data_IF_812206961199
#
_entry.id   IF_812206961199
#
_cell.length_a   1.000
_cell.length_b   1.000
_cell.length_c   1.000
_cell.angle_alpha   90.00
_cell.angle_beta   90.00
_cell.angle_gamma   90.00
#
_symmetry.space_group_name_H-M   'P 1'
#
loop_
_entity.id
_entity.type
_entity.pdbx_description
1 polymer ?
#
# COMPACT_ATOMS: atom_id res chain seq x y z
N UNK A 1 4.77 10.19 -8.25
CA UNK A 1 6.42 9.62 -7.96
C UNK A 1 6.41 10.09 -6.07
N UNK A 2 6.62 9.05 -5.48
CA UNK A 2 7.02 9.32 -4.08
C UNK A 2 8.04 8.90 -4.13
N UNK A 3 8.62 7.68 -3.49
CA UNK A 3 9.91 7.78 -3.28
C UNK A 3 10.28 5.86 -3.99
N UNK A 4 9.72 5.15 -4.62
CA UNK A 4 10.61 4.26 -5.56
C UNK A 4 11.18 4.21 -7.17
N UNK A 5 12.00 3.46 -6.57
CA UNK A 5 12.95 4.08 -8.22
C UNK A 5 12.75 2.38 -9.17
N UNK A 6 11.84 1.44 -8.73
CA UNK A 6 11.81 0.54 -9.09
C UNK A 6 11.00 0.23 -10.28
N UNK A 7 11.48 -0.12 -11.18
CA UNK A 7 10.70 -0.24 -12.45
C UNK A 7 9.80 -1.60 -13.22
N UNK A 8 8.85 -1.86 -13.18
CA UNK A 8 8.13 -2.89 -13.45
C UNK A 8 9.03 -4.08 -14.15
N UNK A 9 9.29 -3.49 -15.70
CA UNK A 9 9.66 -4.27 -16.28
C UNK A 9 11.50 -5.06 -15.78
N UNK A 10 12.34 -4.40 -15.28
CA UNK A 10 13.40 -4.34 -14.51
C UNK A 10 13.15 -5.19 -12.92
N UNK A 11 12.40 -5.06 -12.56
CA UNK A 11 11.59 -5.85 -11.06
C UNK A 11 11.47 -7.34 -11.51
N UNK A 12 10.70 -7.65 -12.60
CA UNK A 12 9.81 -8.54 -13.10
C UNK A 12 11.15 -9.78 -13.13
N UNK A 13 12.25 -8.71 -14.93
CA UNK A 13 13.26 -9.27 -15.01
C UNK A 13 14.27 -9.92 -13.44
N UNK A 14 14.57 -9.31 -12.94
CA UNK A 14 15.53 -9.36 -11.61
C UNK A 14 14.45 -10.77 -10.76
N UNK A 15 12.90 -10.51 -10.28
CA UNK A 15 12.53 -11.66 -9.85
C UNK A 15 12.93 -13.00 -10.43
N UNK A 16 12.81 -13.02 -11.83
CA UNK A 16 12.65 -14.44 -12.85
C UNK A 16 14.24 -14.64 -12.41
N UNK A 17 15.28 -13.79 -12.70
CA UNK A 17 16.74 -14.08 -12.29
C UNK A 17 16.97 -14.78 -11.00
N UNK A 18 16.28 -14.07 -10.12
CA UNK A 18 16.41 -14.71 -8.74
C UNK A 18 15.49 -16.21 -8.21
N UNK A 19 14.82 -16.42 -9.19
CA UNK A 19 14.28 -18.14 -9.14
C UNK A 19 12.85 -17.83 -8.27
N UNK A 20 12.36 -16.11 -8.05
CA UNK A 20 11.32 -16.31 -7.22
C UNK A 20 10.05 -16.48 -8.22
N UNK A 21 8.83 -17.02 -7.52
CA UNK A 21 7.72 -17.55 -8.19
C UNK A 21 7.06 -15.98 -8.14
N UNK A 22 6.75 -15.35 -7.23
CA UNK A 22 5.96 -14.32 -7.01
C UNK A 22 6.69 -12.94 -6.07
N UNK A 23 6.19 -11.96 -6.55
CA UNK A 23 6.46 -10.52 -6.12
C UNK A 23 5.03 -9.68 -5.61
N UNK A 24 4.99 -9.22 -4.56
CA UNK A 24 4.08 -7.85 -4.01
C UNK A 24 4.47 -6.93 -4.56
N UNK A 25 3.43 -5.87 -5.01
CA UNK A 25 3.37 -4.13 -5.12
C UNK A 25 2.86 -3.47 -3.89
N UNK A 26 3.75 -2.52 -3.50
CA UNK A 26 3.11 -2.06 -2.12
C UNK A 26 3.29 -0.77 -2.07
N UNK A 27 2.76 0.09 -2.74
CA UNK A 27 2.41 1.48 -3.20
C UNK A 27 1.93 2.26 -2.11
N UNK A 28 2.61 3.76 -1.64
CA UNK A 28 2.05 4.12 -0.74
C UNK A 28 0.33 4.75 -1.04
N UNK A 29 -0.60 4.09 -0.28
CA UNK A 29 -1.76 4.90 -0.49
C UNK A 29 -2.54 4.86 -1.27
N UNK A 30 -2.35 4.16 -2.70
CA UNK A 30 -2.96 3.83 -3.49
C UNK A 30 -2.42 2.43 -4.53
N UNK A 31 -3.57 2.04 -5.65
CA UNK A 31 -3.44 0.70 -6.26
C UNK A 31 -3.26 0.69 -8.11
N UNK A 32 -2.75 2.49 -7.88
CA UNK A 32 -2.93 2.98 -9.54
C UNK A 32 -2.10 1.92 -10.62
N UNK A 33 -0.89 1.28 -10.14
CA UNK A 33 0.01 0.31 -10.73
C UNK A 33 -0.60 -1.18 -11.07
N UNK A 34 -2.09 -1.10 -10.03
CA UNK A 34 -2.67 -2.75 -10.14
C UNK A 34 -2.80 -3.77 -11.28
N UNK A 35 -3.01 -3.18 -12.21
CA UNK A 35 -3.59 -4.00 -13.56
C UNK A 35 -1.97 -4.19 -14.39
N UNK A 36 -1.74 -2.90 -14.03
CA UNK A 36 0.17 -3.31 -15.29
C UNK A 36 0.57 -4.13 -14.61
N UNK A 37 0.45 -3.62 -13.17
CA UNK A 37 1.99 -5.16 -12.69
C UNK A 37 1.11 -6.73 -12.57
N UNK A 38 0.12 -7.09 -12.87
CA UNK A 38 -0.80 -8.28 -12.83
C UNK A 38 -0.58 -8.79 -14.28
N UNK A 39 -0.89 -7.83 -14.83
CA UNK A 39 -0.41 -7.99 -16.67
C UNK A 39 0.88 -8.26 -16.74
N UNK A 40 1.69 -7.27 -16.30
CA UNK A 40 3.29 -7.89 -16.73
C UNK A 40 3.74 -9.06 -16.24
N UNK A 41 3.25 -9.16 -14.77
CA UNK A 41 3.97 -10.34 -14.41
C UNK A 41 3.35 -11.58 -14.98
N UNK A 42 2.02 -11.51 -15.10
CA UNK A 42 1.31 -12.93 -15.22
C UNK A 42 2.31 -13.04 -17.19
N UNK A 43 2.38 -12.16 -18.14
CA UNK A 43 3.23 -12.21 -19.00
C UNK A 43 4.91 -12.85 -19.04
N UNK A 44 5.40 -12.64 -17.72
CA UNK A 44 6.22 -13.13 -17.22
C UNK A 44 6.43 -14.56 -16.54
N UNK A 45 5.44 -14.95 -16.21
CA UNK A 45 5.27 -16.47 -15.34
C UNK A 45 4.97 -15.91 -13.76
N UNK A 46 5.22 -14.82 -13.34
CA UNK A 46 5.23 -14.83 -12.23
C UNK A 46 4.29 -14.38 -11.67
N UNK A 47 4.28 -14.97 -10.21
CA UNK A 47 2.46 -14.53 -9.03
C UNK A 47 2.65 -13.18 -8.92
N UNK A 48 1.52 -12.22 -9.27
CA UNK A 48 1.19 -10.83 -8.49
C UNK A 48 0.81 -10.92 -7.68
N UNK A 49 1.42 -10.20 -6.31
CA UNK A 49 0.65 -10.15 -5.15
C UNK A 49 0.38 -8.65 -5.50
N UNK A 50 -0.99 -8.29 -5.62
CA UNK A 50 -1.27 -7.21 -5.06
C UNK A 50 -1.70 -6.27 -3.86
N UNK A 51 -1.13 -5.23 -3.53
CA UNK A 51 -1.03 -4.45 -2.37
C UNK A 51 -1.05 -3.38 -2.09
N UNK A 52 -0.96 -2.87 -1.20
CA UNK A 52 -0.49 -0.89 -0.37
C UNK A 52 -0.23 -0.74 0.65
N UNK A 53 0.57 -0.14 0.59
CA UNK A 53 1.24 0.30 2.14
C UNK A 53 0.23 1.91 2.22
N UNK A 54 -0.65 1.59 3.13
CA UNK A 54 -1.68 2.17 3.42
C UNK A 54 -1.29 2.79 4.70
N UNK A 55 -1.87 4.01 4.55
CA UNK A 55 -1.33 5.47 6.00
C UNK A 55 -2.60 5.12 6.63
N UNK A 56 -2.83 5.17 7.92
CA UNK A 56 -4.03 4.88 8.93
C UNK A 56 -3.49 6.23 10.24
N UNK A 57 -4.70 6.49 10.24
CA UNK A 57 -5.04 7.67 11.72
C UNK A 57 -4.89 6.96 13.00
N UNK A 58 -3.63 7.46 13.53
CA UNK A 58 -3.79 6.81 14.77
C UNK A 58 -4.60 6.80 16.19
N UNK A 59 -4.86 5.94 15.65
CA UNK A 59 -5.95 5.41 16.55
C UNK A 59 -7.26 6.81 16.58
N UNK A 60 -7.59 7.28 15.69
CA UNK A 60 -8.87 8.10 15.71
C UNK A 60 -9.43 7.97 14.53
N UNK A 61 -10.87 8.76 14.17
CA UNK A 61 -11.79 9.11 12.69
C UNK A 61 -11.11 9.67 11.80
N UNK A 62 -11.28 8.66 10.25
CA UNK A 62 -10.38 9.33 9.11
C UNK A 62 -10.68 10.79 9.03
N UNK A 63 -11.78 11.28 9.16
CA UNK A 63 -12.61 12.69 9.05
C UNK A 63 -11.87 13.51 9.46
N UNK A 64 -10.97 13.20 10.68
CA UNK A 64 -10.39 13.69 11.80
C UNK A 64 -9.26 14.40 11.16
N UNK A 65 -9.25 15.99 10.87
CA UNK A 65 -7.65 16.57 10.55
C UNK A 65 -6.76 16.76 11.59
N UNK A 66 -6.78 16.50 12.43
CA UNK A 66 -5.48 16.47 13.54
C UNK A 66 -4.68 15.69 13.44
N UNK A 67 -3.41 16.11 14.35
CA UNK A 67 -2.22 15.30 14.66
C UNK A 67 -2.43 14.73 15.99
N UNK A 68 -2.36 13.85 16.15
CA UNK A 68 -1.90 12.95 17.76
C UNK A 68 -0.65 13.39 18.08
N UNK A 69 -0.38 13.76 19.49
CA UNK A 69 0.63 13.57 20.08
C UNK A 69 1.43 11.66 21.18
N UNK A 70 2.46 11.36 19.77
CA UNK A 70 2.48 10.34 20.38
C UNK A 70 3.58 10.65 21.97
N UNK A 71 3.01 10.74 23.01
CA UNK A 71 3.76 10.57 24.39
C UNK A 71 4.66 12.60 24.06
N UNK A 72 5.64 12.42 24.81
CA UNK A 72 6.14 13.90 25.20
C UNK A 72 6.62 14.68 23.87
N UNK A 73 6.27 14.20 22.50
CA UNK A 73 7.01 14.28 21.13
C UNK A 73 8.38 14.29 21.03
N UNK A 74 8.86 12.97 21.69
CA UNK A 74 10.47 13.16 21.41
C UNK A 74 10.63 12.81 19.68
N UNK A 75 12.09 12.94 19.60
CA UNK A 75 12.78 12.88 18.20
C UNK A 75 12.30 11.56 17.40
N UNK A 76 11.89 10.81 18.01
CA UNK A 76 11.60 9.17 17.51
C UNK A 76 9.92 8.98 16.80
N UNK A 77 9.60 10.36 16.38
CA UNK A 77 7.99 9.83 16.07
C UNK A 77 8.80 10.35 14.32
N UNK A 78 8.75 9.15 13.70
CA UNK A 78 8.50 8.83 11.85
C UNK A 78 7.59 8.70 11.53
N UNK A 79 6.52 8.73 12.28
CA UNK A 79 5.16 8.60 11.73
C UNK A 79 4.27 9.21 11.44
N UNK A 80 4.78 10.05 10.42
CA UNK A 80 3.71 11.73 9.84
C UNK A 80 3.75 12.76 10.44
N UNK A 81 4.24 12.80 11.57
CA UNK A 81 4.35 13.64 12.83
C UNK A 81 2.99 13.50 13.41
N UNK A 82 2.90 12.30 13.52
CA UNK A 82 1.23 11.93 14.51
C UNK A 82 0.21 12.43 13.58
N UNK A 83 0.37 12.75 12.14
CA UNK A 83 -1.13 12.60 10.97
C UNK A 83 -1.46 11.67 10.72
N UNK A 84 -0.23 10.21 10.40
CA UNK A 84 -1.07 8.78 10.16
C UNK A 84 0.38 7.66 10.64
N UNK A 85 0.00 6.84 10.27
CA UNK A 85 0.73 5.27 10.10
C UNK A 85 0.74 4.93 9.07
N UNK A 86 1.55 3.89 9.16
CA UNK A 86 1.95 2.51 8.43
C UNK A 86 1.30 1.29 8.47
N UNK A 87 0.73 0.54 7.48
CA UNK A 87 -0.12 -0.56 7.26
C UNK A 87 0.21 -0.93 5.87
N UNK A 88 0.81 -2.15 6.04
CA UNK A 88 1.19 -3.48 4.49
C UNK A 88 -0.06 -4.32 4.80
N UNK A 89 -1.05 -3.66 3.21
CA UNK A 89 -2.14 -4.50 3.11
C UNK A 89 -1.74 -5.65 1.70
N UNK A 90 -1.81 -6.83 1.65
CA UNK A 90 -2.39 -7.64 0.15
C UNK A 90 -3.43 -7.88 0.42
N UNK A 91 -3.83 -8.08 -1.37
CA UNK A 91 -5.22 -9.23 -1.55
C UNK A 91 -5.08 -10.37 -1.67
N UNK A 92 -5.16 -11.25 -0.49
CA UNK A 92 -5.52 -12.53 -0.81
C UNK A 92 -6.44 -13.07 -1.86
N UNK A 93 -7.25 -12.37 -2.30
CA UNK A 93 -8.51 -13.16 -3.23
C UNK A 93 -8.72 -11.58 -3.50
N UNK A 94 -9.44 -12.06 -5.53
CA UNK A 94 -10.24 -10.64 -6.00
C UNK A 94 -11.27 -10.03 -5.14
N UNK A 95 -11.85 -10.71 -4.43
CA UNK A 95 -12.65 -9.40 -3.14
C UNK A 95 -11.91 -8.65 -2.84
N UNK A 96 -10.49 -9.34 -2.15
CA UNK A 96 -9.41 -8.62 -1.58
C UNK A 96 -9.52 -7.40 -2.10
N UNK A 97 -8.83 -7.70 -3.38
CA UNK A 97 -8.25 -6.70 -4.32
C UNK A 97 -9.22 -5.75 -4.43
N UNK A 98 -10.36 -6.02 -4.31
CA UNK A 98 -11.65 -5.26 -4.83
C UNK A 98 -11.91 -4.17 -3.34
N UNK A 99 -11.52 -4.69 -2.48
CA UNK A 99 -11.96 -3.58 -1.03
C UNK A 99 -10.51 -3.19 -0.67
N UNK A 100 -9.40 -3.49 -0.89
CA UNK A 100 -7.97 -2.56 -1.65
C UNK A 100 -8.24 -1.14 -2.19
N UNK A 101 -8.71 -1.29 -3.23
CA UNK A 101 -9.59 -0.32 -4.54
C UNK A 101 -10.42 0.22 -3.28
N UNK A 102 -11.15 -0.18 -2.72
CA UNK A 102 -12.44 0.90 -2.19
C UNK A 102 -11.73 1.28 -1.19
N UNK A 103 -10.88 0.63 -0.07
CA UNK A 103 -10.37 1.44 1.38
C UNK A 103 -9.92 2.29 0.63
N UNK A 104 -8.24 2.46 -0.31
CA UNK A 104 -7.77 3.74 -1.43
C UNK A 104 -8.38 4.69 -1.44
N UNK A 105 -9.70 4.36 -2.19
CA UNK A 105 -10.58 5.34 -2.60
C UNK A 105 -11.27 6.09 -1.37
N UNK A 106 -11.78 5.34 -0.75
CA UNK A 106 -12.36 6.48 0.41
C UNK A 106 -11.75 6.56 1.16
N UNK A 107 -10.31 6.13 1.30
CA UNK A 107 -9.34 7.13 2.49
C UNK A 107 -8.69 8.66 1.87
N UNK A 108 -9.01 8.48 0.39
CA UNK A 108 -8.37 9.94 -0.78
C UNK A 108 -9.20 10.55 -0.72
N UNK A 109 -10.84 10.23 -0.36
CA UNK A 109 -12.21 11.10 -0.31
C UNK A 109 -12.52 11.25 1.06
N UNK A 110 -12.76 10.87 1.62
CA UNK A 110 -12.94 10.45 2.98
C UNK A 110 -11.98 10.90 4.13
N UNK A 111 -10.56 10.76 3.74
CA UNK A 111 -9.52 10.57 4.75
C UNK A 111 -8.34 11.45 4.70
N UNK A 112 -8.14 12.03 3.78
CA UNK A 112 -7.07 12.97 2.85
C UNK A 112 -6.57 14.50 4.13
N UNK A 113 -5.31 13.87 4.94
CA UNK A 113 -4.93 14.97 5.58
C UNK A 113 -3.35 14.54 5.24
N UNK A 114 -2.44 15.38 4.69
CA UNK A 114 -1.41 15.28 4.27
C UNK A 114 -1.18 14.21 3.24
N UNK A 115 -1.63 13.41 3.83
CA UNK A 115 -2.06 11.53 2.76
C UNK A 115 -3.34 10.62 2.98
N UNK A 116 -4.21 10.23 2.03
CA UNK A 116 -5.12 9.51 2.08
C UNK A 116 -4.87 7.99 3.04
N UNK A 117 -5.70 8.83 4.03
CA UNK A 117 -5.80 7.81 5.46
C UNK A 117 -6.89 6.84 5.63
N UNK A 118 -6.94 6.08 5.74
CA UNK A 118 -7.79 4.97 6.59
C UNK A 118 -7.85 4.44 8.00
N UNK A 119 -8.92 4.55 8.62
CA UNK A 119 -9.04 4.23 10.34
C UNK A 119 -9.00 2.43 10.29
N UNK A 120 -9.53 2.59 11.48
CA UNK A 120 -10.11 0.86 12.00
C UNK A 120 -11.49 0.53 11.42
N UNK A 121 -12.43 1.32 11.20
CA UNK A 121 -13.61 1.42 11.10
C UNK A 121 -13.88 0.93 9.71
N UNK A 122 -13.10 1.54 8.48
CA UNK A 122 -13.14 1.66 6.95
C UNK A 122 -12.38 0.33 6.53
N UNK A 123 -11.27 -0.46 7.42
CA UNK A 123 -10.54 -1.27 7.26
C UNK A 123 -11.22 -2.51 7.88
N UNK A 124 -11.97 -2.42 8.92
CA UNK A 124 -13.27 -3.59 8.89
C UNK A 124 -13.91 -3.82 8.51
N UNK A 125 -14.72 -2.64 7.28
CA UNK A 125 -15.61 -2.90 6.35
C UNK A 125 -14.88 -3.37 5.11
N UNK A 126 -13.74 -3.29 4.76
CA UNK A 126 -12.75 -3.95 4.15
C UNK A 126 -12.18 -4.79 3.97
N UNK A 127 -11.93 -5.86 5.34
CA UNK A 127 -11.27 -6.61 6.01
C UNK A 127 -11.36 -7.77 5.14
N UNK A 128 -11.97 -8.37 4.54
CA UNK A 128 -12.29 -9.65 3.91
C UNK A 128 -11.57 -9.52 2.34
N UNK A 129 -10.90 -10.85 2.95
CA UNK A 129 -10.16 -11.38 0.99
C UNK A 129 -8.95 -10.52 1.78
N UNK A 130 -8.73 -10.01 2.52
CA UNK A 130 -6.77 -9.02 2.90
C UNK A 130 -6.26 -9.76 3.62
N UNK A 131 -4.60 -9.57 3.82
CA UNK A 131 -3.66 -10.04 4.57
C UNK A 131 -3.06 -8.74 5.06
N UNK A 132 -2.95 -8.51 5.97
CA UNK A 132 -2.30 -7.31 7.01
C UNK A 132 -0.66 -7.57 7.37
N UNK A 133 -0.13 -6.73 7.52
CA UNK A 133 1.32 -6.69 8.48
C UNK A 133 1.56 -5.33 9.02
N UNK A 134 1.95 -5.21 10.21
CA UNK A 134 2.46 -4.21 11.20
C UNK A 134 3.29 -3.13 10.38
N UNK A 135 3.58 -3.23 9.07
CA UNK A 135 4.52 -2.37 8.35
C UNK A 135 5.61 -2.30 8.61
N UNK A 136 6.18 -0.69 8.31
CA UNK A 136 7.49 -0.60 8.36
C UNK A 136 7.96 0.09 9.66
N UNK A 137 9.11 0.75 10.47
CA UNK A 137 8.91 1.69 11.43
C UNK A 137 8.05 2.35 11.85
N UNK A 138 7.36 3.13 10.67
CA UNK A 138 6.50 3.97 10.73
C UNK A 138 5.08 3.50 10.94
N UNK A 139 5.04 2.02 11.65
CA UNK A 139 3.71 1.45 11.70
C UNK A 139 2.73 1.78 13.24
N UNK A 140 1.89 1.83 13.23
CA UNK A 140 1.37 2.41 14.85
C UNK A 140 1.96 1.45 15.81
N UNK A 141 2.11 -0.21 15.64
CA UNK A 141 2.75 -1.24 16.49
C UNK A 141 3.97 -0.90 17.19
N UNK A 142 4.82 -0.60 15.79
CA UNK A 142 6.45 -0.17 16.06
C UNK A 142 6.72 1.05 16.40
N UNK A 143 5.39 2.24 16.53
CA UNK A 143 5.78 3.29 17.20
C UNK A 143 5.60 3.54 18.49
N UNK A 144 4.54 2.39 18.86
CA UNK A 144 4.49 2.23 20.75
C UNK A 144 5.55 1.89 20.82
N UNK A 145 6.09 0.42 20.20
CA UNK A 145 7.27 -0.02 21.18
C UNK A 145 8.70 1.02 20.90
N UNK A 146 8.83 1.83 19.64
CA UNK A 146 10.14 2.23 20.14
C UNK A 146 9.97 3.80 21.14
N UNK A 147 8.58 4.56 21.69
CA UNK A 147 8.80 5.07 22.76
C UNK A 147 8.56 4.21 24.22
N UNK A 148 8.27 2.94 24.00
CA UNK A 148 8.51 2.15 25.15
C UNK A 148 6.95 1.68 25.71
N UNK A 149 6.31 1.82 25.13
CA UNK A 149 4.84 1.36 25.49
C UNK A 149 4.66 0.45 24.93
N UNK A 150 5.20 -0.99 25.54
CA UNK A 150 4.42 -1.92 25.46
C UNK A 150 2.96 -2.50 25.36
N UNK A 151 2.54 -1.80 26.46
CA UNK A 151 0.74 -2.33 26.49
C UNK A 151 0.04 -1.56 25.24
N UNK A 152 0.35 -0.44 24.90
CA UNK A 152 -0.28 0.11 23.96
C UNK A 152 0.07 -0.94 22.45
N UNK A 153 1.06 -0.93 22.39
CA UNK A 153 1.57 -2.01 21.08
C UNK A 153 0.96 -3.22 21.03
N UNK A 154 0.70 -3.94 22.27
CA UNK A 154 -0.14 -4.92 21.95
C UNK A 154 -1.12 -5.15 22.10
N UNK A 155 -1.95 -3.72 22.70
CA UNK A 155 -3.33 -3.44 22.30
C UNK A 155 -3.29 -3.29 21.33
N UNK A 156 -2.80 -2.40 20.26
CA UNK A 156 -3.15 -2.35 18.64
C UNK A 156 -2.32 -3.45 18.11
N UNK A 157 -1.70 -3.82 18.40
CA UNK A 157 -1.55 -5.09 17.50
C UNK A 157 -2.64 -6.28 17.48
N UNK A 158 -3.58 -6.38 18.90
CA UNK A 158 -4.59 -7.07 19.22
C UNK A 158 -6.00 -6.99 18.25
N UNK A 159 -6.52 -5.32 18.20
CA UNK A 159 -7.06 -4.58 17.73
C UNK A 159 -7.02 -4.65 16.22
N UNK A 160 -6.11 -4.42 15.58
CA UNK A 160 -5.80 -5.18 13.95
C UNK A 160 -6.20 -6.56 14.07
N UNK A 161 -5.61 -7.18 14.61
CA UNK A 161 -5.48 -8.94 14.88
C UNK A 161 -7.19 -9.21 14.82
N UNK A 162 -7.78 -8.84 15.72
CA UNK A 162 -9.76 -8.88 15.54
C UNK A 162 -10.21 -8.19 14.60
N UNK A 163 -9.67 -7.30 13.81
CA UNK A 163 -10.65 -6.83 13.04
C UNK A 163 -9.88 -7.85 11.40
N UNK A 164 -8.74 -7.94 11.22
CA UNK A 164 -8.58 -9.03 10.28
C UNK A 164 -8.64 -10.62 10.26
N UNK A 165 -8.62 -10.81 11.58
CA UNK A 165 -8.52 -12.45 12.07
C UNK A 165 -7.64 -12.83 12.35
N UNK A 166 -6.93 -13.75 12.92
CA UNK A 166 -5.65 -14.67 13.28
C UNK A 166 -4.83 -14.90 12.23
N UNK A 167 -5.46 -15.64 11.36
CA UNK A 167 -4.43 -15.86 9.91
C UNK A 167 -4.01 -14.94 9.08
N UNK A 168 -4.63 -13.60 9.04
CA UNK A 168 -4.49 -12.69 8.14
C UNK A 168 -3.55 -11.58 8.74
N UNK A 169 -2.96 -11.41 9.93
CA UNK A 169 -2.25 -10.08 10.78
C UNK A 169 -1.14 -10.75 10.58
N UNK A 170 -0.01 -10.38 10.20
CA UNK A 170 1.52 -10.87 10.51
C UNK A 170 2.59 -9.56 11.05
N UNK A 171 3.03 -9.87 11.67
CA UNK A 171 4.29 -8.81 12.39
C UNK A 171 5.38 -8.79 11.53
N UNK A 172 5.92 -7.47 10.68
CA UNK A 172 6.90 -7.61 9.90
C UNK A 172 7.90 -7.12 10.79
N UNK A 173 9.02 -7.38 9.35
CA UNK A 173 10.43 -7.40 10.39
C UNK A 173 11.22 -7.01 9.63
N UNK A 174 12.66 -5.98 9.31
CA UNK A 174 12.81 -5.52 8.75
C UNK A 174 14.34 -5.44 9.25
N UNK A 175 15.21 -5.53 8.76
CA UNK A 175 16.91 -5.38 8.93
C UNK A 175 17.52 -4.54 8.04
N UNK A 176 17.77 -3.38 7.99
CA UNK A 176 18.87 -2.41 6.77
C UNK A 176 20.01 -2.35 7.76
N UNK A 177 20.00 -2.49 8.99
CA UNK A 177 21.01 -1.78 10.07
C UNK A 177 20.69 -0.78 11.23
N UNK A 178 19.49 -0.42 10.76
CA UNK A 178 19.01 0.89 11.48
C UNK A 178 18.60 0.47 12.81
N UNK A 179 18.99 1.59 13.75
CA UNK A 179 18.92 1.04 15.03
C UNK A 179 17.24 1.67 15.70
N UNK A 180 16.40 2.46 14.61
CA UNK A 180 15.18 1.94 14.81
C UNK A 180 14.58 0.58 15.13
N UNK A 181 15.22 -0.24 13.69
CA UNK A 181 14.51 -1.98 13.50
C UNK A 181 14.88 -2.88 14.29
N UNK A 182 16.07 -2.56 15.20
CA UNK A 182 17.03 -3.05 16.42
C UNK A 182 16.13 -2.88 17.41
N UNK A 183 15.85 -1.62 17.89
CA UNK A 183 14.61 -1.03 18.60
C UNK A 183 13.53 -1.98 19.10
N UNK A 184 13.09 -2.07 18.23
CA UNK A 184 11.37 -2.27 17.80
C UNK A 184 11.84 -4.25 17.69
N UNK A 185 12.40 -4.60 17.48
CA UNK A 185 12.65 -6.48 16.50
C UNK A 185 12.48 -6.96 18.02
N UNK A 186 12.87 -7.21 19.60
CA UNK A 186 12.36 -7.50 20.60
C UNK A 186 11.21 -7.50 21.01
N UNK A 187 10.33 -6.33 20.73
CA UNK A 187 8.81 -5.83 21.16
C UNK A 187 8.36 -6.98 20.11
N UNK A 188 8.43 -6.98 19.21
CA UNK A 188 7.92 -7.73 17.98
C UNK A 188 7.84 -9.33 18.38
N UNK A 189 8.91 -9.76 18.29
CA UNK A 189 9.05 -11.19 18.74
C UNK A 189 8.71 -11.15 19.93
N UNK A 190 8.43 -10.23 20.85
CA UNK A 190 7.51 -10.96 21.98
C UNK A 190 6.18 -10.64 22.05
N UNK A 191 5.67 -9.48 21.17
CA UNK A 191 4.34 -9.96 20.12
C UNK A 191 3.61 -10.57 20.17
N UNK A 192 4.66 -11.41 19.16
CA UNK A 192 4.24 -12.48 18.09
C UNK A 192 4.23 -13.66 19.35
N UNK A 193 4.58 -13.93 20.42
CA UNK A 193 4.76 -14.97 21.44
C UNK A 193 3.41 -14.56 22.09
N UNK A 194 3.12 -13.69 22.61
CA UNK A 194 2.00 -12.89 23.68
C UNK A 194 1.16 -13.37 23.17
N UNK A 195 0.73 -12.49 21.40
CA UNK A 195 -0.72 -12.56 20.39
C UNK A 195 -0.74 -13.66 19.72
N UNK A 196 0.37 -15.05 19.65
CA UNK A 196 0.44 -16.13 18.32
C UNK A 196 -0.14 -15.36 17.21
N UNK A 197 0.61 -14.27 16.91
CA UNK A 197 1.06 -13.85 15.57
C UNK A 197 1.88 -13.65 14.47
N UNK A 198 2.05 -14.32 13.63
CA UNK A 198 3.36 -14.88 12.83
C UNK A 198 4.24 -13.81 12.55
N UNK A 199 6.00 -13.96 12.77
CA UNK A 199 6.54 -12.90 11.74
C UNK A 199 6.98 -13.04 10.37
N UNK A 200 6.19 -11.84 9.75
CA UNK A 200 7.24 -12.12 8.20
C UNK A 200 8.45 -11.30 8.15
N UNK A 201 9.52 -11.70 7.09
CA UNK A 201 10.48 -11.46 6.62
C UNK A 201 10.54 -9.89 5.49
N UNK A 202 10.16 -9.33 5.50
CA UNK A 202 10.40 -8.08 4.02
C UNK A 202 11.70 -7.28 4.09
N UNK A 203 11.99 -6.68 3.23
CA UNK A 203 12.52 -5.34 2.48
C UNK A 203 12.70 -4.44 2.18
N UNK A 204 11.10 -3.92 2.26
CA UNK A 204 11.15 -2.24 1.96
C UNK A 204 11.62 -2.09 0.67
N UNK A 205 11.53 -2.73 -0.36
CA UNK A 205 12.40 -2.85 -1.74
C UNK A 205 12.28 -1.53 -2.45
N UNK A 206 12.91 -0.16 -2.42
CA UNK A 206 12.75 0.79 -3.14
C UNK A 206 13.37 0.46 -4.80
N UNK A 207 14.10 -0.13 -4.56
CA UNK A 207 14.76 0.36 -6.21
C UNK A 207 15.78 -2.10 -6.67
N UNK A 208 15.56 -2.21 -7.48
CA UNK A 208 15.52 -3.35 -8.27
C UNK A 208 16.81 -3.92 -7.87
N UNK A 209 18.40 -3.36 -7.94
CA UNK A 209 19.80 -3.90 -7.55
C UNK A 209 20.44 -2.54 -6.81
N UNK A 210 21.25 -3.33 -6.25
CA UNK A 210 21.84 -2.52 -5.06
C UNK A 210 22.37 -0.97 -5.14
N UNK A 211 22.90 -1.24 -6.72
CA UNK A 211 23.72 -0.41 -7.30
C UNK A 211 22.84 1.08 -7.87
N UNK A 212 21.73 0.29 -7.55
CA UNK A 212 20.60 1.72 -7.86
C UNK A 212 20.39 2.65 -6.81
N UNK A 213 20.92 2.40 -5.32
CA UNK A 213 20.57 3.18 -4.11
C UNK A 213 21.00 5.13 -4.31
N UNK A 214 22.12 4.98 -5.73
CA UNK A 214 22.55 6.32 -6.11
C UNK A 214 21.57 7.39 -6.75
N UNK A 215 20.85 6.14 -7.98
CA UNK A 215 20.01 6.80 -8.13
C UNK A 215 18.92 7.00 -7.70
N UNK A 216 18.03 6.42 -6.78
CA UNK A 216 17.34 6.28 -5.80
C UNK A 216 17.49 7.78 -5.14
N UNK A 217 18.75 7.69 -4.13
CA UNK A 217 19.12 9.48 -3.82
C UNK A 217 18.81 10.70 -4.69
N UNK A 218 18.82 10.61 -5.61
CA UNK A 218 18.58 11.77 -6.60
C UNK A 218 16.77 11.36 -6.81
N UNK A 219 16.47 10.44 -7.22
CA UNK A 219 15.14 10.36 -7.11
C UNK A 219 13.98 11.27 -6.05
N UNK A 220 14.58 10.53 -4.89
CA UNK A 220 14.33 11.44 -3.44
C UNK A 220 14.75 12.99 -3.47
N UNK A 221 15.71 13.99 -4.14
CA UNK A 221 15.86 14.92 -3.98
C UNK A 221 14.68 15.68 -5.00
N UNK A 222 14.44 14.74 -6.05
CA UNK A 222 13.41 15.72 -6.90
C UNK A 222 12.39 15.43 -6.33
N UNK A 223 11.56 14.52 -5.66
CA UNK A 223 10.49 14.60 -4.91
C UNK A 223 10.31 15.19 -3.73
N UNK A 224 11.71 15.58 -3.10
CA UNK A 224 11.86 16.78 -2.20
C UNK A 224 11.63 17.92 -2.14
N UNK A 225 12.14 18.17 -2.91
CA UNK A 225 12.70 19.36 -4.07
C UNK A 225 14.19 19.97 -3.44
N UNK A 226 14.80 19.16 -2.96
CA UNK A 226 16.11 19.25 -2.61
C UNK A 226 17.30 18.98 -2.99
N UNK A 227 18.27 19.41 -3.01
CA UNK A 227 19.34 19.21 -3.65
C UNK A 227 20.27 18.11 -3.25
N UNK A 228 21.69 17.46 -3.62
CA UNK A 228 22.32 16.39 -3.17
C UNK A 228 23.35 16.78 -2.54
N UNK A 229 23.75 17.80 -2.30
CA UNK A 229 24.64 18.52 -1.21
C UNK A 229 23.61 19.16 -0.42
N UNK A 230 22.46 19.04 -0.21
CA UNK A 230 21.78 19.35 1.11
C UNK A 230 22.05 18.21 1.48
N UNK A 231 22.65 18.78 3.33
CA UNK A 231 22.89 17.86 4.52
C UNK A 231 21.66 17.38 5.13
N UNK A 232 20.55 18.22 5.40
CA UNK A 232 19.50 17.74 5.75
C UNK A 232 18.42 17.17 4.82
N UNK A 233 18.45 17.17 3.43
CA UNK A 233 17.76 16.42 2.59
C UNK A 233 17.28 15.19 3.16
N UNK A 234 15.79 14.58 3.18
CA UNK A 234 15.26 13.68 3.39
C UNK A 234 16.48 12.25 2.49
N UNK A 235 16.81 11.20 3.14
CA UNK A 235 17.52 9.82 2.43
C UNK A 235 16.88 9.02 3.15
N UNK A 236 17.39 7.79 2.36
CA UNK A 236 17.46 6.52 3.19
C UNK A 236 18.84 6.10 3.93
N UNK A 237 19.39 5.67 4.85
CA UNK A 237 20.35 5.33 5.49
C UNK A 237 20.64 3.71 5.09
N UNK A 238 21.67 3.94 4.12
CA UNK A 238 22.49 2.40 3.70
C UNK A 238 21.97 2.49 1.99
N UNK A 239 22.50 1.10 1.65
CA UNK A 239 21.64 0.76 0.03
C UNK A 239 21.06 -0.36 0.03
N UNK A 240 20.84 -1.03 1.38
CA UNK A 240 19.88 -2.38 1.40
C UNK A 240 18.52 -2.50 1.33
N UNK A 241 17.84 -1.24 0.57
CA UNK A 241 16.30 -1.51 0.35
C UNK A 241 16.24 -2.07 -1.49
N UNK A 242 17.07 -2.81 -1.75
CA UNK A 242 16.89 -3.41 -2.97
C UNK A 242 16.52 -4.78 -3.13
N UNK A 243 16.14 -5.59 -4.30
CA UNK A 243 15.70 -6.95 -4.03
C UNK A 243 16.11 -8.00 -4.21
N UNK A 244 16.58 -7.98 -2.76
CA UNK A 244 17.29 -9.26 -2.10
C UNK A 244 17.01 -10.86 -2.80
N UNK A 245 18.12 -11.80 -2.74
CA UNK A 245 17.81 -12.79 -2.93
C UNK A 245 17.37 -13.83 -1.82
N UNK A 246 16.54 -15.09 -2.38
CA UNK A 246 16.63 -16.00 -0.99
C UNK A 246 17.18 -15.96 -0.21
N UNK A 247 18.60 -16.41 -0.68
CA UNK A 247 19.49 -16.53 -0.05
C UNK A 247 20.00 -15.93 0.71
N UNK A 248 20.12 -14.39 0.49
CA UNK A 248 20.54 -13.11 1.10
C UNK A 248 19.38 -13.08 2.34
N UNK A 249 18.18 -13.10 2.35
CA UNK A 249 17.08 -12.71 3.10
C UNK A 249 17.27 -13.96 4.49
N UNK A 250 17.61 -15.03 3.93
CA UNK A 250 17.68 -16.33 5.04
C UNK A 250 18.99 -16.31 5.53
N UNK A 251 19.83 -15.98 4.89
CA UNK A 251 21.45 -15.40 5.41
C UNK A 251 21.19 -14.39 6.75
N UNK A 252 20.83 -13.42 6.40
CA UNK A 252 20.06 -12.47 7.63
C UNK A 252 19.04 -12.84 8.62
N UNK A 253 17.82 -13.52 8.24
CA UNK A 253 16.73 -13.89 9.07
C UNK A 253 17.24 -15.56 9.53
N UNK A 254 17.20 -16.37 8.99
CA UNK A 254 17.27 -17.83 9.41
C UNK A 254 19.04 -17.50 10.03
N UNK A 255 20.02 -17.34 9.29
CA UNK A 255 21.75 -17.65 10.20
C UNK A 255 21.72 -16.52 10.75
N UNK A 256 21.41 -15.28 10.53
CA UNK A 256 21.69 -14.31 11.68
C UNK A 256 21.46 -14.48 12.92
N UNK A 257 19.54 -14.16 12.76
CA UNK A 257 18.31 -13.90 13.94
C UNK A 257 17.44 -15.23 14.55
N UNK A 258 18.45 -16.26 13.23
CA UNK A 258 17.52 -17.56 13.85
C UNK A 258 16.20 -18.07 13.96
N UNK A 259 15.69 -16.82 12.94
CA UNK A 259 14.01 -16.65 12.56
C UNK A 259 13.93 -17.42 11.21
N UNK A 260 14.21 -18.69 10.69
CA UNK A 260 13.88 -19.31 9.28
C UNK A 260 11.89 -19.33 9.27
N UNK A 261 11.39 -19.49 9.99
CA UNK A 261 9.62 -19.19 9.92
C UNK A 261 9.38 -17.64 9.06
N UNK A 262 10.26 -16.70 9.74
CA UNK A 262 9.79 -15.45 9.39
C UNK A 262 9.77 -15.21 7.59
N UNK A 263 10.99 -15.83 6.85
CA UNK A 263 10.89 -16.42 5.70
C UNK A 263 10.17 -17.47 5.05
N UNK A 264 9.68 -18.32 5.93
CA UNK A 264 8.34 -19.28 4.91
C UNK A 264 7.66 -18.43 5.07
N UNK A 265 6.83 -17.92 6.10
CA UNK A 265 6.01 -17.02 6.04
C UNK A 265 5.64 -16.15 4.87
N UNK A 266 6.74 -15.74 3.95
CA UNK A 266 6.94 -15.30 2.98
C UNK A 266 6.12 -16.20 1.40
N UNK A 267 6.73 -17.23 2.08
CA UNK A 267 6.09 -18.26 0.89
C UNK A 267 4.46 -19.17 1.24
N UNK A 268 4.53 -18.79 1.74
CA UNK A 268 2.68 -19.06 2.72
C UNK A 268 1.76 -17.91 2.24
N UNK A 269 2.21 -16.78 2.59
CA UNK A 269 1.47 -15.52 1.85
C UNK A 269 1.46 -15.25 0.51
N UNK A 270 2.04 -15.54 -0.13
CA UNK A 270 2.41 -16.00 -1.42
C UNK A 270 1.97 -16.91 -1.77
N UNK A 271 1.49 -18.03 -1.24
CA UNK A 271 0.93 -19.32 -1.87
C UNK A 271 -0.73 -18.97 -1.85
N UNK A 272 -1.04 -18.09 -0.80
CA UNK A 272 -2.30 -17.80 -0.41
C UNK A 272 -3.17 -16.64 -1.75
N UNK A 273 -2.54 -15.78 -1.39
CA UNK A 273 -2.80 -14.90 -2.26
C UNK A 273 -2.98 -15.50 -3.68
N UNK A 274 -4.33 -14.71 -4.81
CA UNK A 274 -4.15 -15.36 -5.36
C UNK A 274 -5.70 -14.29 -6.38
N UNK A 275 -5.22 -13.26 -6.90
CA UNK A 275 -6.13 -12.07 -7.98
C UNK A 275 -6.36 -12.62 -9.42
N UNK A 276 -7.28 -11.91 -9.70
CA UNK A 276 -7.47 -11.69 -11.49
C UNK A 276 -8.21 -10.77 -11.30
N UNK A 277 -7.89 -10.14 -12.40
CA UNK A 277 -8.30 -8.95 -13.73
C UNK A 277 -9.62 -9.96 -14.88
N UNK A 278 -11.06 -9.63 -14.54
CA UNK A 278 -12.07 -9.72 -15.65
C UNK A 278 -11.55 -8.92 -17.05
N UNK A 279 -10.52 -9.42 -17.47
CA UNK A 279 -10.65 -8.39 -19.04
C UNK A 279 -11.48 -8.67 -19.56
N UNK A 280 -12.31 -9.68 -19.79
CA UNK A 280 -13.79 -10.05 -20.87
C UNK A 280 -14.88 -9.02 -20.72
N UNK A 281 -15.10 -8.92 -19.79
CA UNK A 281 -16.18 -8.18 -18.72
C UNK A 281 -16.39 -7.30 -19.34
N UNK A 282 -17.87 -6.53 -19.26
CA UNK A 282 -18.32 -5.24 -20.14
C UNK A 282 -18.59 -4.54 -19.01
N UNK A 283 -17.94 -3.51 -18.57
CA UNK A 283 -18.21 -2.43 -17.16
C UNK A 283 -18.70 -1.20 -17.95
N UNK A 284 -19.61 -1.42 -19.33
CA UNK A 284 -19.73 0.38 -19.18
C UNK A 284 -21.02 0.79 -18.26
N UNK A 285 -21.47 1.57 -18.14
CA UNK A 285 -21.91 2.12 -17.07
C UNK A 285 -23.43 2.44 -17.87
N UNK A 286 -24.54 1.67 -17.16
CA UNK A 286 -25.70 2.07 -17.64
C UNK A 286 -26.23 3.49 -16.64
N UNK A 287 -26.51 4.26 -17.41
CA UNK A 287 -27.14 5.68 -17.29
C UNK A 287 -28.34 5.42 -16.51
N UNK A 288 -29.29 6.22 -15.22
CA UNK A 288 -30.35 5.98 -14.62
C UNK A 288 -31.41 6.58 -15.65
N UNK A 289 -32.42 6.22 -16.60
CA UNK A 289 -32.88 6.77 -17.41
C UNK A 289 -34.39 7.28 -16.14
N UNK A 290 -34.97 8.38 -16.75
CA UNK A 290 -36.58 8.43 -16.43
C UNK A 290 -37.58 7.41 -16.64
N UNK A 291 -38.80 7.46 -15.83
CA UNK A 291 -39.31 5.89 -16.33
C UNK A 291 -39.90 6.43 -17.54
N UNK A 292 -39.65 5.10 -18.62
CA UNK A 292 -40.53 5.37 -20.02
C UNK A 292 -39.31 5.82 -21.03
N UNK A 293 -38.31 6.36 -20.46
CA UNK A 293 -36.97 6.59 -21.32
C UNK A 293 -35.86 5.03 -21.42
N UNK A 294 -35.37 4.76 -22.51
CA UNK A 294 -34.11 3.93 -22.34
C UNK A 294 -32.84 5.01 -22.78
N UNK A 295 -31.58 4.56 -22.65
CA UNK A 295 -30.28 5.45 -22.66
C UNK A 295 -30.48 6.02 -24.50
N UNK A 296 -31.05 5.63 -25.23
CA UNK A 296 -30.99 6.40 -26.97
C UNK A 296 -31.61 7.57 -26.57
N UNK A 297 -33.36 7.60 -26.08
CA UNK A 297 -34.13 8.28 -25.82
C UNK A 297 -33.72 9.50 -25.47
N UNK A 298 -33.47 9.07 -24.09
CA UNK A 298 -33.20 10.44 -23.41
C UNK A 298 -31.86 11.13 -23.51
N UNK A 299 -30.69 10.69 -24.53
CA UNK A 299 -29.79 11.12 -25.17
C UNK A 299 -30.18 12.05 -26.21
N UNK A 300 -31.13 11.54 -26.76
CA UNK A 300 -31.56 12.40 -28.15
C UNK A 300 -31.90 13.46 -27.27
N UNK A 301 -33.32 13.44 -25.87
CA UNK A 301 -33.88 14.41 -25.54
C UNK A 301 -32.60 15.21 -25.00
N UNK A 302 -31.68 14.79 -24.18
CA UNK A 302 -30.95 16.04 -23.62
C UNK A 302 -30.14 16.50 -24.45
N UNK A 303 -29.38 16.08 -25.79
CA UNK A 303 -29.13 16.94 -26.72
C UNK A 303 -29.24 18.02 -27.32
N UNK A 304 -30.81 17.78 -27.79
CA UNK A 304 -32.18 18.93 -27.91
C UNK A 304 -32.18 19.64 -26.93
N UNK A 305 -32.55 19.63 -25.64
CA UNK A 305 -32.49 20.33 -24.51
C UNK A 305 -31.05 21.43 -24.40
N UNK A 306 -30.03 20.26 -24.80
CA UNK A 306 -28.95 21.42 -24.89
C UNK A 306 -28.33 21.95 -25.76
N UNK A 307 -28.66 21.96 -27.10
CA UNK A 307 -28.85 23.10 -28.38
C UNK A 307 -29.91 24.29 -27.97
N UNK A 308 -30.68 24.08 -27.38
CA UNK A 308 -31.67 24.79 -27.24
C UNK A 308 -31.44 25.91 -26.23
N UNK A 309 -30.51 25.50 -25.25
CA UNK A 309 -29.69 26.54 -23.98
C UNK A 309 -28.22 26.95 -24.93
N UNK A 310 -27.56 26.44 -25.47
CA UNK A 310 -26.69 26.81 -26.71
C UNK A 310 -27.24 28.08 -27.77
N UNK A 311 -28.25 27.86 -28.18
CA UNK A 311 -28.69 28.47 -29.63
C UNK A 311 -29.83 28.94 -29.38
N UNK A 312 -30.24 29.75 -28.65
CA UNK A 312 -31.52 30.70 -28.03
C UNK A 312 -32.03 31.20 -28.76
N UNK A 313 -31.55 31.96 -29.98
CA UNK A 313 -31.91 32.78 -30.99
C UNK A 313 -32.00 31.74 -32.11
N UNK A 314 -31.67 30.38 -32.54
CA UNK A 314 -31.76 29.44 -33.37
C UNK A 314 -30.63 28.87 -33.59
N UNK A 315 -30.82 27.32 -33.78
CA UNK A 315 -30.03 26.54 -34.06
C UNK A 315 -29.60 26.62 -35.51
N UNK A 316 -28.06 26.87 -35.73
CA UNK A 316 -27.42 26.97 -37.19
C UNK A 316 -27.56 25.54 -38.04
N UNK A 317 -28.08 25.14 -39.15
CA UNK A 317 -28.20 24.29 -39.88
C UNK A 317 -26.88 23.13 -39.65
N UNK A 318 -25.73 23.76 -39.96
CA UNK A 318 -24.71 23.20 -39.63
C UNK A 318 -24.60 22.58 -38.13
N UNK A 319 -24.88 23.03 -37.24
CA UNK A 319 -24.53 22.34 -36.32
C UNK A 319 -25.82 21.27 -35.73
N UNK A 320 -27.12 21.60 -36.47
CA UNK A 320 -28.20 20.28 -36.35
C UNK A 320 -27.88 19.43 -36.92
N UNK A 321 -26.95 19.34 -38.48
CA UNK A 321 -26.58 18.21 -39.13
C UNK A 321 -25.53 17.54 -38.43
N UNK A 322 -25.01 18.01 -37.46
CA UNK A 322 -23.89 17.15 -36.87
C UNK A 322 -24.74 16.65 -35.16
N UNK A 323 -25.40 17.26 -34.79
CA UNK A 323 -26.24 17.04 -33.68
C UNK A 323 -27.09 15.78 -34.01
#
# INVERSE_FOLDING_TARGET
>A
MLDGAARLGEMFDRTAELGMSAIAMTDHGNVFGAYDFWSKAKSKGIKPIIGMEAYFTPNTPRGERKKVRWNDGGQDDVSGAGAYTHMTLLAETTTGMHNLFRLSSRASIEGYFYNPRADRELLEECAEGLIATTGCPSGEVQTWLRIGDYEKARQSAGDFQDILGKDNYFLELMDHGLSIENRVREGLLKLSKDLAIPPVATNDSHYVHQKDATAHEHLLCVSSGSVMSDEKRFRFDGDGYYIKSASEMRALWADRHGLPQACDNTLLIAERCDVEFNESANYMPKFPCPEGENEDSWFIKEVERGLHIRYPQGIPDKVRAQA
#
